data_IF_708075624969
#
_entry.id   IF_708075624969
#
_cell.length_a   1.000
_cell.length_b   1.000
_cell.length_c   1.000
_cell.angle_alpha   90.00
_cell.angle_beta   90.00
_cell.angle_gamma   90.00
#
_symmetry.space_group_name_H-M   'P 1'
#
loop_
_entity.id
_entity.type
_entity.pdbx_description
1 polymer ?
#
# COMPACT_ATOMS: atom_id res chain seq x y z
N UNK A 1 -23.42 -7.28 -3.68
CA UNK A 1 -23.04 -8.03 -2.19
C UNK A 1 -23.31 -6.87 -1.58
N UNK A 2 -24.01 -6.93 -0.06
CA UNK A 2 -23.58 -5.59 0.37
C UNK A 2 -22.91 -5.75 1.72
N UNK A 3 -22.42 -4.92 1.77
CA UNK A 3 -21.31 -4.78 3.12
C UNK A 3 -21.31 -4.30 4.25
N UNK A 4 -21.45 -4.58 5.24
CA UNK A 4 -21.36 -4.10 6.61
C UNK A 4 -20.61 -3.61 7.58
N UNK A 5 -20.15 -2.88 8.37
CA UNK A 5 -19.72 -2.56 9.48
C UNK A 5 -20.50 -1.95 10.27
N UNK A 6 -20.05 -2.64 12.08
CA UNK A 6 -20.81 -1.98 13.08
C UNK A 6 -20.13 -1.14 13.76
N UNK A 7 -20.51 0.02 14.43
CA UNK A 7 -20.03 1.08 15.26
C UNK A 7 -20.30 0.94 16.52
N UNK A 8 -19.70 1.66 17.71
CA UNK A 8 -20.36 1.59 19.19
C UNK A 8 -20.72 3.16 19.72
N UNK A 9 -22.06 3.23 20.15
CA UNK A 9 -23.35 4.15 20.76
C UNK A 9 -23.91 4.18 21.31
N UNK A 10 -24.05 4.67 22.56
CA UNK A 10 -25.40 4.64 23.51
C UNK A 10 -26.72 4.90 23.21
N UNK A 11 -27.38 3.87 23.10
CA UNK A 11 -29.23 4.36 22.89
C UNK A 11 -29.72 4.75 23.92
N UNK A 12 -30.15 5.49 24.80
CA UNK A 12 -30.67 6.13 25.79
C UNK A 12 -32.55 6.33 25.38
N UNK A 13 -32.91 5.51 26.74
CA UNK A 13 -34.12 4.60 26.45
C UNK A 13 -35.23 6.12 27.15
N UNK A 14 -35.10 7.50 26.31
CA UNK A 14 -35.94 8.22 26.47
C UNK A 14 -37.11 8.82 25.23
N UNK A 15 -38.09 8.37 26.05
CA UNK A 15 -39.38 8.63 25.34
C UNK A 15 -39.71 9.59 25.00
N UNK A 16 -39.11 10.80 24.20
CA UNK A 16 -40.04 12.07 24.26
C UNK A 16 -39.98 12.79 22.17
N UNK A 17 -40.90 12.78 21.45
CA UNK A 17 -41.17 13.05 20.67
C UNK A 17 -40.51 13.07 19.65
N UNK A 18 -41.94 13.07 18.25
CA UNK A 18 -41.60 12.41 16.92
C UNK A 18 -39.99 13.10 16.18
N UNK A 19 -39.19 11.89 15.82
CA UNK A 19 -37.99 12.10 15.05
C UNK A 19 -37.94 12.39 13.75
N UNK A 20 -37.01 14.44 14.42
CA UNK A 20 -36.87 15.54 13.32
C UNK A 20 -36.60 13.72 11.62
N UNK A 21 -37.16 14.13 11.24
CA UNK A 21 -36.93 13.05 9.94
C UNK A 21 -35.34 13.71 9.24
N UNK A 22 -34.88 13.22 9.37
CA UNK A 22 -33.25 13.02 8.76
C UNK A 22 -32.82 12.57 7.44
N UNK A 23 -34.42 11.95 7.52
CA UNK A 23 -33.92 11.27 5.38
C UNK A 23 -33.21 12.81 4.97
N UNK A 24 -33.25 14.25 4.59
CA UNK A 24 -32.60 15.14 4.14
C UNK A 24 -31.30 15.25 4.17
N UNK A 25 -30.52 14.55 5.37
CA UNK A 25 -29.14 14.68 5.83
C UNK A 25 -28.58 13.02 5.28
N UNK A 26 -29.59 11.96 5.31
CA UNK A 26 -29.19 11.15 4.77
C UNK A 26 -27.94 10.69 3.36
N UNK A 27 -27.07 10.00 3.78
CA UNK A 27 -25.94 9.71 2.63
C UNK A 27 -26.93 9.24 1.22
N UNK A 28 -26.53 9.42 0.12
CA UNK A 28 -27.45 9.20 -1.38
C UNK A 28 -27.30 8.04 -1.00
N UNK A 29 -26.10 6.74 -0.84
CA UNK A 29 -26.22 5.57 -0.93
C UNK A 29 -26.70 4.91 0.15
N UNK A 30 -27.04 6.02 1.59
CA UNK A 30 -27.46 4.86 2.77
C UNK A 30 -29.11 4.61 2.56
N UNK A 31 -29.23 3.08 3.27
CA UNK A 31 -30.23 2.08 2.51
C UNK A 31 -30.95 2.11 3.75
N UNK A 32 -30.48 1.55 5.00
CA UNK A 32 -31.25 1.11 6.37
C UNK A 32 -30.05 1.12 7.71
N UNK A 33 -30.13 0.99 8.55
CA UNK A 33 -29.97 1.01 9.64
C UNK A 33 -30.00 -0.17 11.00
N UNK A 34 -29.46 -0.64 11.34
CA UNK A 34 -29.92 -1.66 12.51
C UNK A 34 -29.15 -1.72 13.57
N UNK A 35 -29.54 -1.78 14.58
CA UNK A 35 -28.86 -2.30 15.84
C UNK A 35 -27.66 -3.53 15.54
N UNK A 36 -26.56 -3.10 15.74
CA UNK A 36 -25.51 -3.93 15.84
C UNK A 36 -25.10 -5.11 16.58
N UNK A 37 -24.15 -6.01 16.90
CA UNK A 37 -23.82 -7.15 17.24
C UNK A 37 -23.67 -6.95 19.36
N UNK A 38 -22.97 -5.71 19.38
CA UNK A 38 -22.88 -5.08 20.49
C UNK A 38 -23.88 -4.48 21.07
N UNK A 39 -24.36 -3.80 22.68
CA UNK A 39 -24.70 -3.20 22.94
C UNK A 39 -23.88 -1.72 22.54
N UNK A 40 -25.15 -0.63 22.45
CA UNK A 40 -24.96 0.68 21.73
C UNK A 40 -24.34 0.39 20.36
N UNK A 41 -24.50 -0.63 19.58
CA UNK A 41 -23.60 -0.68 18.45
C UNK A 41 -25.05 -0.06 17.24
N UNK A 42 -24.49 0.18 16.19
CA UNK A 42 -25.20 0.63 14.95
C UNK A 42 -24.70 0.19 13.66
N UNK A 43 -25.32 -0.85 13.36
CA UNK A 43 -24.92 -1.16 11.83
C UNK A 43 -25.30 -0.65 10.70
N UNK A 44 -24.51 -0.13 9.48
CA UNK A 44 -25.04 0.77 8.65
C UNK A 44 -25.10 0.29 7.26
N UNK A 45 -26.19 0.21 6.61
CA UNK A 45 -26.35 -0.42 4.82
C UNK A 45 -26.18 0.44 3.83
N UNK A 46 -25.17 0.53 2.85
CA UNK A 46 -25.23 1.28 2.05
C UNK A 46 -25.77 0.62 0.10
N UNK A 47 -25.91 0.96 -0.30
CA UNK A 47 -25.81 0.61 -1.72
C UNK A 47 -24.22 0.53 -2.16
N UNK A 48 -23.29 -0.06 -2.95
CA UNK A 48 -22.38 -0.52 -3.13
C UNK A 48 -21.65 0.76 -3.95
N UNK A 49 -20.55 1.31 -3.36
CA UNK A 49 -19.98 2.21 -3.57
C UNK A 49 -18.95 1.97 -4.64
N UNK A 50 -18.45 2.59 -5.76
CA UNK A 50 -17.76 2.47 -7.02
C UNK A 50 -16.72 3.08 -6.65
N UNK A 51 -16.31 4.02 -5.57
CA UNK A 51 -14.71 4.85 -6.05
C UNK A 51 -14.74 6.00 -6.93
N UNK A 52 -15.95 5.61 -7.56
CA UNK A 52 -16.08 7.37 -9.03
C UNK A 52 -16.59 8.11 -7.83
N UNK A 53 -17.32 8.41 -6.55
CA UNK A 53 -17.99 9.12 -6.35
C UNK A 53 -17.19 10.46 -5.71
N UNK A 54 -17.69 11.32 -5.54
CA UNK A 54 -16.76 12.52 -4.29
C UNK A 54 -16.62 11.40 -2.63
N UNK A 55 -15.71 12.03 -2.61
CA UNK A 55 -15.74 11.27 -1.06
C UNK A 55 -16.80 11.78 -0.28
N UNK A 56 -17.44 10.90 1.04
CA UNK A 56 -18.23 11.24 1.47
C UNK A 56 -18.30 12.27 2.70
N UNK A 57 -19.28 13.53 2.55
CA UNK A 57 -19.14 14.69 3.50
C UNK A 57 -20.10 14.52 4.04
N UNK A 58 -20.30 14.82 5.62
CA UNK A 58 -21.67 15.42 6.31
C UNK A 58 -21.79 16.45 5.45
N UNK A 59 -23.16 17.17 5.78
CA UNK A 59 -23.37 18.31 5.16
C UNK A 59 -23.53 19.26 6.18
N UNK A 60 -22.60 20.67 5.72
CA UNK A 60 -22.94 21.38 7.03
C UNK A 60 -23.93 21.88 7.24
N UNK A 61 -24.64 22.17 6.45
CA UNK A 61 -26.48 22.18 6.76
C UNK A 61 -26.58 21.41 8.44
N UNK A 62 -26.18 19.99 8.63
CA UNK A 62 -26.52 19.48 9.43
C UNK A 62 -26.00 19.95 10.54
N UNK A 63 -24.92 20.71 11.14
CA UNK A 63 -24.64 21.01 12.31
C UNK A 63 -24.90 22.23 12.09
N UNK A 64 -25.94 23.41 11.44
CA UNK A 64 -26.59 24.07 11.82
C UNK A 64 -27.67 24.47 12.08
N UNK A 65 -28.79 23.25 11.67
CA UNK A 65 -29.61 22.66 11.71
C UNK A 65 -30.48 22.76 13.45
N UNK A 66 -30.84 23.52 13.66
CA UNK A 66 -31.89 23.68 15.45
C UNK A 66 -32.24 22.07 15.95
N UNK A 67 -33.02 21.93 14.56
CA UNK A 67 -33.61 20.39 14.96
C UNK A 67 -33.68 19.23 15.42
N UNK A 68 -31.90 19.30 14.89
CA UNK A 68 -31.35 17.84 14.85
C UNK A 68 -30.36 17.86 16.24
N UNK A 69 -31.07 17.15 16.93
CA UNK A 69 -30.41 16.61 17.98
C UNK A 69 -29.08 16.30 18.22
N UNK A 70 -28.10 16.38 19.39
CA UNK A 70 -26.87 16.19 19.13
C UNK A 70 -26.95 14.68 19.22
N UNK A 71 -27.31 13.69 19.51
CA UNK A 71 -27.79 12.16 19.30
C UNK A 71 -27.67 11.75 18.20
N UNK A 72 -28.49 12.47 17.11
CA UNK A 72 -29.16 12.51 15.72
C UNK A 72 -27.84 12.91 14.71
N UNK A 73 -26.97 13.87 15.13
CA UNK A 73 -25.74 14.48 15.30
C UNK A 73 -24.80 13.11 14.52
N UNK A 74 -24.52 12.95 15.98
CA UNK A 74 -23.98 11.44 16.13
C UNK A 74 -23.93 9.97 15.16
N UNK A 75 -25.11 10.22 15.05
CA UNK A 75 -25.75 9.04 14.18
C UNK A 75 -25.08 9.35 12.89
N UNK A 76 -25.60 10.58 12.41
CA UNK A 76 -25.15 11.26 10.96
C UNK A 76 -23.46 11.03 11.36
N UNK A 77 -22.73 11.87 11.83
CA UNK A 77 -21.33 11.31 12.00
C UNK A 77 -21.24 10.17 12.01
N UNK A 78 -21.48 9.17 12.24
CA UNK A 78 -21.07 7.25 12.12
C UNK A 78 -21.46 7.17 10.94
N UNK A 79 -22.87 6.91 10.15
CA UNK A 79 -23.14 7.04 9.55
C UNK A 79 -22.43 7.37 7.85
N UNK A 80 -21.67 8.71 7.96
CA UNK A 80 -21.32 9.17 6.80
C UNK A 80 -19.05 8.69 7.57
N UNK A 81 -18.81 8.57 8.53
CA UNK A 81 -17.77 7.44 8.67
C UNK A 81 -17.44 6.45 7.69
N UNK A 82 -19.01 5.20 7.95
CA UNK A 82 -18.78 4.22 7.33
C UNK A 82 -19.29 4.74 5.87
N UNK A 83 -19.69 5.35 5.74
CA UNK A 83 -19.59 5.53 4.34
C UNK A 83 -18.70 6.02 3.46
N UNK A 84 -16.90 6.73 4.30
CA UNK A 84 -15.97 7.18 3.87
C UNK A 84 -15.35 6.18 3.79
N UNK A 85 -15.10 5.14 4.70
CA UNK A 85 -14.54 4.28 4.59
C UNK A 85 -14.76 3.37 3.45
N UNK A 86 -16.08 3.20 3.25
CA UNK A 86 -16.40 1.96 1.94
C UNK A 86 -16.33 2.48 1.11
N UNK A 87 -16.25 3.98 0.84
CA UNK A 87 -15.93 4.62 -0.12
C UNK A 87 -14.17 4.70 -0.62
N UNK A 88 -14.02 4.78 0.62
CA UNK A 88 -12.00 4.39 0.61
C UNK A 88 -11.38 3.16 0.57
N UNK A 89 -12.13 2.21 0.67
CA UNK A 89 -11.59 1.14 0.44
C UNK A 89 -12.18 0.22 -1.19
N UNK A 90 -13.64 0.66 -2.04
CA UNK A 90 -13.73 0.90 -3.27
C UNK A 90 -12.73 1.57 -4.00
N UNK A 91 -12.39 2.65 -3.93
CA UNK A 91 -11.28 3.71 -4.75
C UNK A 91 -10.04 2.72 -4.54
N UNK A 92 -9.71 2.37 -3.42
CA UNK A 92 -8.53 1.09 -3.44
C UNK A 92 -8.32 0.56 -4.29
N UNK A 93 -9.27 -0.37 -4.27
CA UNK A 93 -9.80 -1.79 -5.47
C UNK A 93 -10.01 -1.17 -6.72
N UNK A 94 -10.45 -0.36 -7.21
CA UNK A 94 -10.31 0.34 -8.87
C UNK A 94 -8.73 0.53 -8.90
N UNK A 95 -8.43 1.41 -8.14
CA UNK A 95 -6.93 2.28 -8.50
C UNK A 95 -5.79 1.11 -8.19
N UNK A 96 -5.67 0.38 -7.55
CA UNK A 96 -4.54 -0.47 -7.29
C UNK A 96 -4.90 -1.57 -8.15
N UNK A 97 -6.01 -2.49 -8.43
CA UNK A 97 -5.93 -4.17 -9.09
C UNK A 97 -5.11 -3.49 -10.51
N UNK A 98 -5.73 -2.34 -11.38
CA UNK A 98 -4.46 -2.27 -12.39
C UNK A 98 -3.00 -1.94 -12.40
N UNK A 99 -2.88 -1.72 -11.30
CA UNK A 99 -0.96 -1.32 -10.86
C UNK A 99 -0.84 -2.80 -10.27
N UNK A 100 -1.25 -3.61 -10.11
CA UNK A 100 -1.39 -4.82 -9.27
C UNK A 100 -0.81 -5.49 -10.08
N UNK A 101 -1.62 -5.80 -11.51
CA UNK A 101 -1.59 -6.58 -12.61
C UNK A 101 -0.33 -6.36 -13.18
N UNK A 102 -0.28 -4.97 -12.69
CA UNK A 102 1.29 -4.38 -14.02
C UNK A 102 2.37 -4.66 -13.48
N UNK A 103 2.58 -4.58 -11.83
CA UNK A 103 3.73 -4.80 -11.40
C UNK A 103 4.03 -6.20 -11.34
N UNK A 104 3.44 -7.14 -11.35
CA UNK A 104 3.58 -8.31 -12.12
C UNK A 104 4.40 -8.94 -12.17
N UNK A 105 4.27 -9.13 -13.74
CA UNK A 105 5.89 -9.17 -14.77
C UNK A 105 7.10 -8.13 -14.50
N UNK A 106 6.87 -7.27 -13.53
CA UNK A 106 8.09 -6.21 -13.13
C UNK A 106 8.67 -6.93 -11.89
N UNK A 107 7.64 -7.62 -10.89
CA UNK A 107 8.38 -8.40 -9.77
C UNK A 107 9.05 -9.65 -10.36
N UNK A 108 8.80 -10.19 -11.42
CA UNK A 108 8.94 -11.45 -11.65
C UNK A 108 10.39 -11.23 -12.64
N UNK A 109 10.32 -9.86 -13.23
CA UNK A 109 11.69 -9.51 -13.64
C UNK A 109 12.98 -9.44 -13.08
N UNK A 110 12.60 -8.59 -11.94
CA UNK A 110 13.55 -8.38 -10.66
C UNK A 110 14.08 -9.37 -10.03
N UNK A 111 13.12 -10.61 -9.80
CA UNK A 111 13.04 -12.05 -9.07
C UNK A 111 14.30 -12.67 -10.06
N UNK A 112 14.35 -12.67 -11.02
CA UNK A 112 14.85 -13.06 -11.97
C UNK A 112 16.38 -12.75 -12.64
N UNK A 113 15.81 -11.18 -12.66
CA UNK A 113 17.30 -10.73 -12.59
C UNK A 113 18.13 -10.87 -11.27
N UNK A 114 17.63 -10.41 -10.06
CA UNK A 114 18.69 -10.74 -9.09
C UNK A 114 18.79 -11.88 -8.74
N UNK A 115 17.70 -12.95 -9.06
CA UNK A 115 18.80 -14.12 -8.82
C UNK A 115 20.16 -14.32 -10.18
N UNK A 116 19.82 -14.09 -11.34
CA UNK A 116 20.60 -13.89 -12.71
C UNK A 116 22.06 -13.46 -11.90
N UNK A 117 22.22 -11.97 -11.15
CA UNK A 117 23.50 -11.59 -10.75
C UNK A 117 24.11 -12.28 -9.00
N UNK A 118 23.35 -12.47 -8.54
CA UNK A 118 23.72 -13.96 -7.67
C UNK A 118 24.66 -15.12 -8.24
N UNK A 119 24.01 -15.76 -9.26
CA UNK A 119 25.12 -16.97 -9.80
C UNK A 119 25.75 -16.11 -10.66
N UNK A 120 25.84 -15.22 -11.45
CA UNK A 120 26.87 -14.50 -12.40
C UNK A 120 28.25 -14.29 -11.39
N UNK A 121 28.06 -13.83 -9.71
CA UNK A 121 28.32 -13.44 -9.21
C UNK A 121 29.34 -14.55 -8.47
N UNK A 122 28.79 -15.73 -7.96
CA UNK A 122 29.02 -17.22 -7.43
C UNK A 122 29.85 -17.50 -8.52
N UNK A 123 29.57 -17.93 -9.88
CA UNK A 123 30.38 -18.12 -10.94
C UNK A 123 31.77 -17.42 -11.05
N UNK A 124 32.32 -16.20 -10.64
CA UNK A 124 33.09 -15.89 -10.66
C UNK A 124 34.42 -16.80 -9.87
N UNK A 125 33.79 -17.03 -8.75
CA UNK A 125 35.16 -18.05 -8.14
C UNK A 125 35.27 -19.43 -8.46
N UNK A 126 34.58 -19.55 -9.81
CA UNK A 126 34.64 -21.33 -10.41
C UNK A 126 35.39 -20.79 -11.82
N UNK A 127 35.85 -19.41 -12.53
CA UNK A 127 36.14 -18.99 -13.34
C UNK A 127 37.63 -19.46 -13.22
N UNK A 128 38.58 -19.39 -14.92
CA UNK A 128 39.74 -20.31 -14.91
C UNK A 128 40.79 -18.92 -15.10
N UNK A 129 41.69 -18.54 -14.51
CA UNK A 129 42.48 -17.09 -14.97
C UNK A 129 41.74 -16.70 -16.34
N UNK A 130 42.68 -17.26 -17.45
CA UNK A 130 42.11 -16.96 -18.55
C UNK A 130 40.99 -16.30 -18.94
N UNK A 131 39.68 -16.33 -18.20
CA UNK A 131 38.85 -15.95 -18.71
C UNK A 131 37.94 -14.64 -17.73
N UNK A 132 38.98 -13.81 -16.89
CA UNK A 132 38.21 -13.14 -15.46
C UNK A 132 37.22 -11.77 -16.21
N UNK A 133 38.46 -11.61 -17.13
CA UNK A 133 37.19 -9.89 -18.28
C UNK A 133 36.24 -10.37 -18.59
N UNK A 134 36.19 -11.37 -18.74
CA UNK A 134 34.87 -11.50 -19.16
C UNK A 134 33.51 -11.62 -18.75
N UNK A 135 34.55 -12.43 -17.59
CA UNK A 135 33.42 -13.03 -16.10
C UNK A 135 32.84 -11.28 -15.48
N UNK A 136 33.56 -10.40 -15.38
CA UNK A 136 33.72 -8.82 -14.95
C UNK A 136 32.85 -8.40 -16.10
N UNK A 137 32.65 -8.55 -17.20
CA UNK A 137 31.97 -7.86 -18.36
C UNK A 137 30.55 -8.32 -17.91
N UNK A 138 30.16 -9.66 -17.72
CA UNK A 138 29.00 -10.34 -16.93
C UNK A 138 28.11 -10.12 -15.80
N UNK A 139 29.41 -9.85 -15.02
CA UNK A 139 28.65 -9.48 -13.68
C UNK A 139 28.11 -7.91 -13.83
N UNK A 140 29.00 -6.71 -14.71
CA UNK A 140 28.39 -5.49 -14.42
C UNK A 140 27.43 -5.34 -15.38
N UNK A 141 26.66 -6.73 -16.93
CA UNK A 141 26.10 -6.25 -17.26
C UNK A 141 24.60 -7.02 -16.23
N UNK A 142 25.00 -7.77 -15.62
CA UNK A 142 23.77 -8.47 -14.59
C UNK A 142 23.67 -7.65 -13.44
N UNK A 143 24.58 -6.81 -12.97
CA UNK A 143 24.22 -5.40 -12.16
C UNK A 143 23.59 -4.26 -12.74
N UNK A 144 23.73 -4.39 -13.95
CA UNK A 144 22.83 -3.01 -14.49
C UNK A 144 21.51 -3.31 -15.02
N UNK A 145 21.25 -4.63 -15.11
CA UNK A 145 19.72 -5.23 -15.39
C UNK A 145 19.39 -5.82 -14.11
N UNK A 146 19.63 -5.97 -13.00
CA UNK A 146 18.99 -6.19 -12.02
C UNK A 146 18.86 -4.63 -11.10
N UNK A 147 19.99 -3.50 -11.43
CA UNK A 147 19.28 -1.96 -11.00
C UNK A 147 18.10 -1.80 -11.99
N UNK A 148 18.04 -1.67 -13.21
CA UNK A 148 17.22 -1.43 -14.33
C UNK A 148 15.71 -1.72 -13.71
N UNK A 149 15.49 -3.63 -13.56
CA UNK A 149 14.47 -3.80 -12.94
C UNK A 149 14.03 -3.72 -11.55
N UNK A 150 14.67 -3.39 -10.62
CA UNK A 150 14.83 -2.78 -9.76
C UNK A 150 13.38 -1.48 -9.86
N UNK A 151 14.48 -0.52 -10.07
CA UNK A 151 13.72 0.62 -10.70
C UNK A 151 12.21 0.76 -11.47
N UNK A 152 12.30 -0.24 -12.37
CA UNK A 152 11.03 -0.70 -12.87
C UNK A 152 9.68 -0.83 -12.06
N UNK A 153 10.00 -2.10 -11.27
CA UNK A 153 9.01 -2.14 -9.82
C UNK A 153 8.76 -1.17 -9.23
N UNK A 154 9.85 -0.46 -8.47
CA UNK A 154 9.68 0.56 -7.49
C UNK A 154 9.32 1.61 -7.87
N UNK A 155 8.67 1.99 -9.77
CA UNK A 155 8.05 2.97 -10.26
C UNK A 155 6.39 2.90 -10.06
N UNK A 156 6.33 1.61 -9.86
CA UNK A 156 4.59 1.26 -9.26
C UNK A 156 4.66 0.96 -8.24
N UNK A 157 5.32 0.61 -7.31
CA UNK A 157 5.77 0.19 -6.13
C UNK A 157 5.36 1.48 -4.70
N UNK A 158 5.83 2.74 -5.84
CA UNK A 158 5.80 4.11 -4.93
C UNK A 158 4.08 4.45 -5.10
N UNK A 159 3.54 4.06 -6.25
CA UNK A 159 2.06 4.45 -6.49
C UNK A 159 0.94 3.73 -6.12
N UNK A 160 1.48 2.18 -5.68
CA UNK A 160 0.74 1.33 -4.71
C UNK A 160 0.51 2.09 -3.33
N UNK A 161 2.39 1.69 -3.27
CA UNK A 161 1.99 2.59 -1.60
C UNK A 161 1.57 4.14 -1.11
N UNK A 162 1.35 4.69 -2.54
CA UNK A 162 1.09 6.28 -2.09
C UNK A 162 -0.60 5.95 -2.09
N UNK A 163 -1.57 5.18 -2.81
CA UNK A 163 -3.06 4.85 -2.78
C UNK A 163 -2.83 4.22 -1.41
N UNK A 164 -2.37 3.25 -0.95
CA UNK A 164 -2.64 3.20 0.65
C UNK A 164 -2.52 3.85 1.76
N UNK A 165 -1.23 4.64 1.48
CA UNK A 165 -0.86 5.83 2.38
C UNK A 165 -2.72 7.10 2.31
N UNK A 166 -2.86 6.75 1.38
CA UNK A 166 -3.98 7.71 1.01
C UNK A 166 -5.41 7.29 1.58
N UNK A 167 -5.41 5.87 1.53
CA UNK A 167 -6.37 5.86 2.38
C UNK A 167 -6.47 5.75 3.92
N UNK A 168 -5.65 5.00 4.53
CA UNK A 168 -4.81 5.68 5.69
C UNK A 168 -4.77 6.92 6.42
N UNK A 169 -5.19 7.83 5.38
CA UNK A 169 -5.58 9.50 5.61
C UNK A 169 -6.73 9.91 6.20
N UNK A 170 -8.14 8.61 5.29
CA UNK A 170 -9.05 8.79 5.30
C UNK A 170 -10.14 7.72 6.80
N UNK A 171 -9.28 6.90 7.08
CA UNK A 171 -9.72 5.66 8.04
C UNK A 171 -8.86 5.05 8.82
N UNK A 172 -9.13 5.23 10.30
CA UNK A 172 -8.40 4.77 11.40
C UNK A 172 -7.51 3.61 11.08
N UNK A 173 -6.34 3.38 11.34
CA UNK A 173 -5.40 2.34 10.94
C UNK A 173 -5.57 1.46 11.53
N UNK A 174 -6.59 0.68 12.14
CA UNK A 174 -7.64 -0.67 12.39
C UNK A 174 -8.61 -0.85 11.88
N UNK A 175 -9.08 -0.23 10.39
CA UNK A 175 -10.42 -0.18 9.69
C UNK A 175 -9.49 -0.27 8.28
N UNK A 176 -8.29 -0.22 8.42
CA UNK A 176 -7.58 -0.22 6.82
C UNK A 176 -7.73 -1.23 6.09
N UNK A 177 -8.28 -1.30 4.99
CA UNK A 177 -8.20 -2.25 3.56
C UNK A 177 -6.73 -2.24 3.73
N UNK A 178 -6.16 -3.63 3.75
CA UNK A 178 -4.44 -3.61 3.70
C UNK A 178 -4.23 -4.16 1.78
N UNK A 179 -3.06 -3.26 0.87
CA UNK A 179 -3.48 -3.59 -0.45
C UNK A 179 -3.11 -5.35 -0.34
N UNK A 180 -2.34 -6.09 0.56
CA UNK A 180 -2.48 -7.84 0.53
C UNK A 180 -3.73 -8.28 0.10
N UNK A 181 -4.50 -7.72 1.29
CA UNK A 181 -6.25 -7.75 0.66
C UNK A 181 -6.56 -8.20 -0.74
N UNK A 182 -6.83 -6.78 -1.15
CA UNK A 182 -6.73 -6.50 -2.67
C UNK A 182 -5.76 -7.40 -3.49
N UNK A 183 -4.65 -7.52 -3.43
CA UNK A 183 -4.13 -8.54 -4.24
C UNK A 183 -4.72 -9.85 -4.37
N UNK A 184 -5.08 -10.34 -3.23
CA UNK A 184 -5.63 -11.65 -3.00
C UNK A 184 -7.03 -11.86 -3.48
N UNK A 185 -8.13 -10.63 -3.12
CA UNK A 185 -9.26 -10.90 -3.96
C UNK A 185 -9.07 -11.02 -5.45
N UNK A 186 -8.16 -10.58 -6.34
CA UNK A 186 -7.53 -10.99 -7.23
C UNK A 186 -6.78 -11.77 -7.97
N UNK A 187 -6.52 -13.15 -7.00
CA UNK A 187 -5.86 -14.08 -7.16
C UNK A 187 -4.37 -14.14 -7.31
N UNK A 188 -3.96 -12.72 -6.88
CA UNK A 188 -2.61 -12.87 -6.79
C UNK A 188 -1.70 -12.79 -5.47
N UNK A 189 -0.53 -13.89 -5.65
CA UNK A 189 -0.07 -13.75 -4.22
C UNK A 189 1.49 -12.57 -4.15
N UNK A 190 1.03 -11.91 -3.56
CA UNK A 190 2.41 -10.44 -3.11
C UNK A 190 2.80 -11.13 -1.50
N UNK A 191 2.81 -11.80 -1.28
CA UNK A 191 3.75 -12.38 -0.04
C UNK A 191 4.72 -11.82 0.09
N UNK A 192 6.09 -12.19 -0.64
CA UNK A 192 7.45 -11.89 -0.84
C UNK A 192 7.68 -10.80 -1.73
N UNK A 193 6.19 -9.73 -2.03
CA UNK A 193 6.58 -8.40 -2.68
C UNK A 193 7.35 -7.02 -1.68
N UNK A 194 8.72 -6.33 -1.84
CA UNK A 194 9.02 -6.07 -1.28
C UNK A 194 8.53 -4.58 -1.71
N UNK A 195 7.49 -3.91 -0.28
CA UNK A 195 6.85 -2.07 -0.86
C UNK A 195 7.68 -1.69 0.23
N UNK A 196 8.55 -0.59 -0.02
CA UNK A 196 8.83 0.27 1.19
C UNK A 196 7.63 0.99 1.65
N UNK A 197 7.68 1.73 2.89
CA UNK A 197 6.64 2.48 3.23
C UNK A 197 6.80 4.00 2.24
N UNK A 198 5.61 4.42 1.83
CA UNK A 198 5.09 5.71 0.86
C UNK A 198 6.17 6.77 1.55
N UNK A 199 6.77 7.12 2.41
CA UNK A 199 7.85 8.22 2.57
C UNK A 199 8.98 7.90 2.51
N UNK A 200 9.54 6.50 2.08
CA UNK A 200 11.13 6.14 1.56
C UNK A 200 11.07 6.60 -0.07
N UNK A 201 9.76 6.65 -0.75
CA UNK A 201 9.96 7.61 -1.88
C UNK A 201 9.71 8.54 -2.10
N UNK A 202 9.43 9.39 -1.21
CA UNK A 202 8.96 10.62 -1.64
C UNK A 202 9.78 11.86 -0.30
N UNK A 203 10.40 11.25 0.53
CA UNK A 203 11.30 11.81 1.65
C UNK A 203 12.74 11.97 0.94
N UNK A 204 13.28 13.14 0.84
CA UNK A 204 14.83 13.20 0.46
C UNK A 204 15.42 13.33 1.45
N UNK A 205 15.38 13.22 2.66
CA UNK A 205 15.32 13.46 3.83
C UNK A 205 16.37 12.11 4.79
N UNK A 206 18.17 12.26 4.58
CA UNK A 206 18.88 12.07 5.29
C UNK A 206 18.74 10.78 6.60
N UNK A 207 17.61 9.83 6.24
CA UNK A 207 18.06 8.78 7.11
C UNK A 207 18.32 7.74 6.26
N UNK A 208 19.82 7.47 7.01
CA UNK A 208 20.48 6.14 6.22
C UNK A 208 19.71 4.64 6.54
N UNK A 209 20.32 3.97 5.40
CA UNK A 209 19.51 2.70 4.42
C UNK A 209 18.03 2.69 4.15
N UNK A 210 18.22 3.51 3.12
CA UNK A 210 16.65 3.47 2.97
C UNK A 210 16.29 2.28 2.72
N UNK A 211 15.01 1.93 2.55
CA UNK A 211 14.12 0.68 2.58
C UNK A 211 13.83 0.61 0.92
N UNK A 212 14.35 1.11 -0.07
CA UNK A 212 13.91 0.63 -1.35
C UNK A 212 14.62 -0.42 -1.91
N UNK A 213 14.25 -1.20 -2.82
CA UNK A 213 14.85 -2.11 -3.42
C UNK A 213 16.15 -1.61 -4.54
N UNK A 214 16.26 -0.75 -4.56
CA UNK A 214 17.42 -0.23 -5.37
C UNK A 214 18.55 0.18 -4.25
N UNK A 215 17.97 1.04 -3.13
CA UNK A 215 18.83 0.60 -1.88
C UNK A 215 19.46 -0.86 -1.58
N UNK A 216 18.78 -1.38 -1.10
CA UNK A 216 18.58 -3.54 -1.22
C UNK A 216 20.21 -3.48 -2.30
N UNK A 217 19.59 -3.50 -3.59
CA UNK A 217 20.69 -4.12 -4.35
C UNK A 217 21.46 -3.05 -4.04
N UNK A 218 21.76 -2.11 -3.89
CA UNK A 218 23.36 -1.04 -3.86
C UNK A 218 24.04 -1.73 -2.77
N UNK A 219 23.65 -1.78 -1.36
CA UNK A 219 24.19 -2.33 -0.49
C UNK A 219 25.34 -4.11 -0.93
N UNK A 220 23.87 -4.83 -1.74
CA UNK A 220 23.98 -6.35 -2.00
C UNK A 220 25.28 -6.25 -2.66
N UNK A 221 25.55 -5.38 -4.16
CA UNK A 221 27.03 -4.89 -5.19
C UNK A 221 27.86 -4.45 -4.67
N UNK A 222 27.64 -3.38 -3.75
CA UNK A 222 29.00 -2.95 -3.01
C UNK A 222 29.65 -3.90 -2.04
N UNK A 223 29.12 -4.53 -1.33
CA UNK A 223 29.49 -5.94 -0.31
C UNK A 223 30.39 -7.18 -1.08
N UNK A 224 29.72 -7.32 -2.58
CA UNK A 224 30.18 -8.20 -3.35
C UNK A 224 31.57 -7.60 -4.70
N UNK A 225 31.68 -6.49 -4.49
CA UNK A 225 32.52 -5.54 -5.33
C UNK A 225 33.57 -5.06 -4.41
N UNK A 226 33.64 -4.91 -2.99
CA UNK A 226 34.59 -4.50 -1.51
C UNK A 226 35.03 -6.52 -1.82
N UNK A 227 34.38 -7.32 -1.62
CA UNK A 227 35.19 -8.66 -1.90
C UNK A 227 35.98 -9.21 -2.60
N UNK A 228 35.77 -8.45 -3.85
CA UNK A 228 36.58 -8.39 -4.88
C UNK A 228 38.00 -7.43 -5.01
N UNK A 229 37.90 -6.33 -4.01
CA UNK A 229 38.84 -5.63 -3.95
C UNK A 229 39.78 -6.22 -3.32
N UNK A 230 39.24 -7.00 -1.96
CA UNK A 230 40.08 -7.74 -1.10
C UNK A 230 40.95 -8.73 -1.64
N UNK A 231 40.28 -9.69 -2.64
CA UNK A 231 40.78 -10.63 -3.07
C UNK A 231 42.05 -10.26 -4.33
N UNK A 232 41.92 -9.49 -4.96
CA UNK A 232 42.85 -8.26 -5.94
C UNK A 232 43.58 -8.27 -4.90
N UNK A 233 43.76 -7.31 -3.91
CA UNK A 233 44.47 -6.97 -2.51
C UNK A 233 45.71 -8.28 -2.39
N UNK A 234 44.97 -9.43 -2.09
CA UNK A 234 45.50 -10.70 -1.93
C UNK A 234 46.37 -11.36 -2.92
N UNK A 235 45.82 -11.17 -3.63
CA UNK A 235 46.37 -11.86 -4.59
C UNK A 235 47.69 -11.08 -5.26
N UNK A 236 48.15 -9.94 -4.75
CA UNK A 236 49.37 -9.47 -4.78
C UNK A 236 48.81 -8.37 -6.64
N UNK A 237 47.99 -8.05 -6.52
CA UNK A 237 48.18 -7.38 -7.78
C UNK A 237 47.94 -5.60 -7.29
N UNK A 238 48.81 -5.00 -7.44
CA UNK A 238 49.04 -3.57 -6.84
C UNK A 238 49.16 -2.51 -7.75
N UNK A 239 47.99 -2.19 -8.40
CA UNK A 239 47.51 -0.94 -8.82
C UNK A 239 46.43 -1.23 -9.22
N UNK A 240 45.12 -0.39 -8.85
CA UNK A 240 44.29 0.47 -9.44
C UNK A 240 43.63 1.36 -8.56
N UNK A 241 44.66 2.33 -8.11
CA UNK A 241 44.17 3.24 -7.08
C UNK A 241 43.68 4.37 -8.22
#
# INVERSE_FOLDING_TARGET
>A
MTRTIPLPHPLDDSGLRLPADLSQYHHSHFVRSEPGAWEDTVTFYFQAFTGQEEEPQMPGAAYGDRSVTREQRRLLEGEYQVARRLWSEARLRRQAVPLLREALPLWQTWTAARAHLADVFAEFWKTADGHWRAQLLKLTDAEAAARSAASAFETIARELTRLAHEQECVVPEDEDLPLREVAREIGLDVTDWHLAWHKDYTSHVWLGDGDRLTDHLHNDIDSQRARLRQVAALAGDPNNA
#
